data_IF_487812296620
#
_entry.id   IF_487812296620
#
_cell.length_a   1.000
_cell.length_b   1.000
_cell.length_c   1.000
_cell.angle_alpha   90.00
_cell.angle_beta   90.00
_cell.angle_gamma   90.00
#
_symmetry.space_group_name_H-M   'P 1'
#
loop_
_entity.id
_entity.type
_entity.pdbx_description
1 polymer ?
#
# COMPACT_ATOMS: atom_id res chain seq x y z
N UNK A 1 32.80 6.27 34.96
CA UNK A 1 33.38 6.28 33.42
C UNK A 1 33.30 4.46 33.38
N UNK A 2 32.63 3.91 32.84
CA UNK A 2 30.89 3.64 32.45
C UNK A 2 30.76 2.05 32.27
N UNK A 3 29.47 1.69 32.64
CA UNK A 3 28.84 0.80 32.28
C UNK A 3 28.39 0.32 30.49
N UNK A 4 28.91 -0.36 30.18
CA UNK A 4 28.19 -1.64 29.24
C UNK A 4 28.52 -2.57 28.79
N UNK A 5 29.04 -3.94 29.54
CA UNK A 5 29.10 -4.98 28.91
C UNK A 5 28.04 -5.39 27.86
N UNK A 6 29.15 -5.86 26.82
CA UNK A 6 27.87 -6.37 25.53
C UNK A 6 26.16 -7.07 25.82
N UNK A 7 25.27 -7.09 25.60
CA UNK A 7 24.35 -7.86 25.64
C UNK A 7 24.52 -9.46 25.55
N UNK A 8 24.52 -10.29 26.23
CA UNK A 8 24.70 -11.38 26.38
C UNK A 8 23.69 -12.08 24.97
N UNK A 9 23.80 -12.67 24.10
CA UNK A 9 23.36 -12.87 22.75
C UNK A 9 23.15 -14.52 23.00
N UNK A 10 21.54 -14.90 23.03
CA UNK A 10 21.51 -16.40 23.25
C UNK A 10 22.16 -17.53 22.42
N UNK A 11 22.36 -18.06 22.95
CA UNK A 11 22.89 -19.08 22.23
C UNK A 11 22.53 -19.77 20.44
N UNK A 12 21.48 -19.38 20.31
CA UNK A 12 20.42 -19.56 19.45
C UNK A 12 20.56 -18.31 18.25
N UNK A 13 20.54 -17.29 19.11
CA UNK A 13 21.00 -15.60 18.03
C UNK A 13 22.76 -15.35 17.16
N UNK A 14 23.65 -16.19 18.07
CA UNK A 14 24.72 -16.97 17.58
C UNK A 14 24.70 -17.92 16.26
N UNK A 15 23.85 -18.36 16.29
CA UNK A 15 23.74 -20.05 15.32
C UNK A 15 22.66 -18.82 14.45
N UNK A 16 22.08 -18.19 14.36
CA UNK A 16 21.18 -17.41 13.11
C UNK A 16 22.24 -16.95 12.82
N UNK A 17 23.24 -15.87 12.93
CA UNK A 17 24.37 -15.27 12.50
C UNK A 17 25.17 -15.79 12.02
N UNK A 18 25.37 -17.44 12.07
CA UNK A 18 26.17 -18.19 11.41
C UNK A 18 25.47 -19.12 10.03
N UNK A 19 24.06 -19.13 10.04
CA UNK A 19 23.52 -19.73 9.11
C UNK A 19 23.16 -18.30 7.98
N UNK A 20 22.89 -17.62 7.76
CA UNK A 20 21.93 -17.01 6.93
C UNK A 20 22.87 -16.03 6.06
N UNK A 21 24.12 -16.67 5.37
CA UNK A 21 24.43 -15.50 4.66
C UNK A 21 25.10 -16.87 3.37
N UNK A 22 23.93 -16.45 2.31
CA UNK A 22 24.20 -17.37 1.24
C UNK A 22 25.09 -16.09 0.64
N UNK A 23 26.54 -17.35 -0.05
CA UNK A 23 27.59 -16.53 -1.14
C UNK A 23 26.97 -16.53 -2.28
N UNK A 24 26.17 -16.10 -2.64
CA UNK A 24 25.66 -15.26 -3.88
C UNK A 24 25.71 -14.15 -4.47
N UNK A 25 26.41 -13.61 -5.31
CA UNK A 25 26.20 -12.11 -5.78
C UNK A 25 25.29 -11.98 -6.59
N UNK A 26 23.94 -11.45 -6.12
CA UNK A 26 22.53 -10.92 -6.70
C UNK A 26 23.10 -9.67 -7.43
N UNK A 27 23.09 -9.61 -8.36
CA UNK A 27 23.56 -8.10 -9.60
C UNK A 27 22.23 -7.11 -9.36
N UNK A 28 22.28 -6.47 -8.19
CA UNK A 28 20.94 -5.33 -8.59
C UNK A 28 21.56 -4.37 -7.96
N UNK A 29 21.49 -3.07 -8.36
CA UNK A 29 21.89 -1.89 -7.72
C UNK A 29 20.80 -0.99 -7.37
N UNK A 30 20.20 -1.15 -6.52
CA UNK A 30 19.62 -0.10 -5.97
C UNK A 30 19.42 -0.65 -4.30
N UNK A 31 19.42 0.99 -3.47
CA UNK A 31 19.71 0.62 -2.67
C UNK A 31 20.11 -0.47 -1.29
N UNK A 32 21.15 -0.95 -0.99
CA UNK A 32 21.20 -2.23 -0.08
C UNK A 32 21.45 -1.33 0.70
N UNK A 33 20.72 -0.90 2.20
CA UNK A 33 20.95 -0.84 3.43
C UNK A 33 21.09 -2.26 3.74
N UNK A 34 22.04 -1.99 4.37
CA UNK A 34 22.51 -3.80 5.12
C UNK A 34 21.70 -4.00 6.41
N UNK A 35 20.87 -3.15 6.49
CA UNK A 35 20.07 -3.24 7.82
C UNK A 35 18.38 -3.57 7.13
N UNK A 36 17.81 -3.54 5.97
CA UNK A 36 17.24 -3.86 4.92
C UNK A 36 17.07 -5.28 4.36
N UNK A 37 16.73 -6.37 5.18
CA UNK A 37 17.12 -7.89 4.54
C UNK A 37 16.08 -8.29 3.69
N UNK A 38 15.69 -8.00 2.47
CA UNK A 38 15.11 -8.74 1.51
C UNK A 38 14.17 -9.91 1.86
N UNK A 39 12.84 -9.83 2.40
CA UNK A 39 11.81 -10.66 3.31
C UNK A 39 12.21 -11.36 4.47
N UNK A 40 12.85 -10.78 5.11
CA UNK A 40 13.05 -10.45 6.67
C UNK A 40 12.07 -9.58 7.08
N UNK A 41 11.23 -8.46 6.53
CA UNK A 41 10.12 -7.76 6.85
C UNK A 41 8.81 -8.60 6.32
N UNK A 42 8.90 -9.48 4.97
CA UNK A 42 7.66 -9.94 4.64
C UNK A 42 7.22 -11.50 5.06
N UNK A 43 6.38 -11.96 5.89
CA UNK A 43 6.15 -12.96 6.29
C UNK A 43 4.91 -13.63 5.01
N UNK A 44 4.54 -12.61 4.58
CA UNK A 44 3.66 -13.13 3.48
C UNK A 44 4.01 -13.19 2.06
N UNK A 45 5.64 -12.50 1.55
CA UNK A 45 6.58 -12.71 0.57
C UNK A 45 5.81 -10.75 -0.44
N UNK A 46 5.21 -10.45 0.15
CA UNK A 46 5.05 -8.69 -0.30
C UNK A 46 6.15 -7.73 0.41
N UNK A 47 7.35 -7.41 -0.10
CA UNK A 47 8.06 -6.35 1.24
C UNK A 47 7.13 -5.02 1.23
N UNK A 48 6.32 -5.07 1.86
CA UNK A 48 5.74 -3.70 2.10
C UNK A 48 7.11 -2.70 2.60
N UNK A 49 8.29 -2.53 3.17
CA UNK A 49 9.17 -1.34 3.71
C UNK A 49 9.97 -1.37 2.57
N UNK A 50 10.17 -2.02 1.26
CA UNK A 50 11.11 -2.08 -0.14
C UNK A 50 10.04 -1.09 -0.67
N UNK A 51 8.85 -1.07 -0.51
CA UNK A 51 7.81 -0.34 -1.61
C UNK A 51 7.62 1.04 -0.65
N UNK A 52 7.40 1.09 0.45
CA UNK A 52 6.78 2.44 1.01
C UNK A 52 8.67 3.09 0.79
N UNK A 53 9.88 2.81 0.79
CA UNK A 53 10.70 3.26 0.95
C UNK A 53 11.09 3.56 -0.70
N UNK A 54 10.52 2.98 -1.20
CA UNK A 54 11.01 3.34 -3.17
C UNK A 54 9.64 4.47 -3.40
N UNK A 55 8.47 4.33 -2.42
CA UNK A 55 7.64 5.28 -2.89
C UNK A 55 8.18 6.83 -2.33
N UNK A 56 8.82 6.45 -0.89
CA UNK A 56 9.45 7.48 0.03
C UNK A 56 10.64 8.30 -1.25
N UNK A 57 11.21 7.61 -1.54
CA UNK A 57 12.84 8.01 -2.47
C UNK A 57 12.50 8.26 -3.75
N UNK A 58 11.22 8.31 -4.20
CA UNK A 58 10.77 8.61 -5.64
C UNK A 58 11.57 9.75 -6.61
N UNK A 59 11.71 9.58 -7.66
CA UNK A 59 12.25 10.92 -8.16
C UNK A 59 10.99 12.12 -8.87
N UNK A 60 11.39 13.40 -8.74
CA UNK A 60 10.32 14.24 -9.30
C UNK A 60 8.54 14.08 -8.38
N UNK A 61 8.59 13.94 -7.19
CA UNK A 61 7.06 13.32 -6.44
C UNK A 61 5.94 14.88 -6.97
N UNK A 62 4.74 14.19 -7.68
CA UNK A 62 3.69 15.34 -7.94
C UNK A 62 2.58 15.23 -7.27
N UNK A 63 2.82 14.16 -5.95
CA UNK A 63 2.14 14.29 -4.34
C UNK A 63 2.98 14.45 -3.63
N UNK A 64 2.93 15.43 -2.28
CA UNK A 64 3.54 15.05 -1.28
C UNK A 64 2.81 14.43 -0.46
N UNK A 65 3.33 13.22 0.19
CA UNK A 65 2.71 12.19 1.30
C UNK A 65 2.81 12.34 2.36
N UNK A 66 3.79 13.40 2.65
CA UNK A 66 4.47 13.46 4.27
C UNK A 66 5.14 12.35 4.87
N UNK A 67 5.15 11.90 6.28
CA UNK A 67 5.86 10.70 6.74
C UNK A 67 4.47 9.85 6.31
N UNK A 68 5.12 8.11 6.11
CA UNK A 68 4.49 6.88 5.97
C UNK A 68 4.98 6.36 6.75
N UNK A 69 4.01 5.30 7.19
CA UNK A 69 4.82 4.18 8.24
C UNK A 69 3.88 2.98 7.73
N UNK A 70 3.71 1.81 8.40
CA UNK A 70 3.35 0.71 8.59
C UNK A 70 1.59 0.81 8.76
N UNK A 71 1.88 1.71 9.75
CA UNK A 71 0.00 1.73 10.27
C UNK A 71 -0.86 2.65 9.46
N UNK A 72 -0.45 2.92 8.15
CA UNK A 72 -1.57 3.41 7.26
C UNK A 72 -1.97 2.36 6.76
N UNK A 73 -3.20 2.63 5.84
CA UNK A 73 -4.28 1.88 5.13
C UNK A 73 -3.72 2.20 4.09
N UNK A 74 -2.94 1.19 3.04
CA UNK A 74 -2.72 1.06 2.24
C UNK A 74 -2.79 -0.21 1.37
N UNK A 75 -2.87 -0.59 0.18
CA UNK A 75 -3.20 -1.54 -0.87
C UNK A 75 -2.04 -1.28 -2.08
N UNK A 76 -1.76 -2.37 -2.55
CA UNK A 76 -1.14 -2.55 -3.80
C UNK A 76 -1.98 -3.87 -4.80
N UNK A 77 -1.97 -2.71 -6.00
CA UNK A 77 -2.46 -3.42 -7.37
C UNK A 77 -1.57 -3.99 -7.79
N UNK A 78 -1.72 -4.74 -9.10
CA UNK A 78 -0.44 -5.07 -10.12
C UNK A 78 -1.63 -4.82 -11.28
N UNK A 79 -0.11 -3.84 -11.70
CA UNK A 79 -1.05 -3.43 -13.07
C UNK A 79 -1.14 -4.28 -14.51
N UNK A 80 -0.13 -5.15 -14.35
CA UNK A 80 0.05 -5.98 -15.45
C UNK A 80 -1.19 -6.93 -15.61
N UNK A 81 -1.71 -7.51 -14.60
CA UNK A 81 -2.84 -8.06 -14.46
C UNK A 81 -3.95 -7.48 -15.44
N UNK A 82 -4.99 -8.33 -15.46
CA UNK A 82 -6.55 -8.41 -16.11
C UNK A 82 -7.03 -7.34 -15.11
N UNK A 83 -7.66 -6.44 -15.33
CA UNK A 83 -8.33 -5.35 -13.89
C UNK A 83 -7.56 -5.38 -12.92
N UNK A 84 -6.66 -4.82 -13.06
CA UNK A 84 -5.62 -4.23 -11.91
C UNK A 84 -5.69 -5.17 -10.97
N UNK A 85 -6.31 -6.35 -10.47
CA UNK A 85 -6.42 -6.90 -9.13
C UNK A 85 -5.65 -6.42 -7.57
N UNK A 86 -6.00 -6.22 -6.52
CA UNK A 86 -4.96 -6.13 -5.08
C UNK A 86 -4.76 -7.21 -5.21
N UNK A 87 -3.30 -7.15 -4.75
CA UNK A 87 -2.24 -8.22 -4.51
C UNK A 87 -1.52 -8.41 -3.40
N UNK A 88 -1.97 -6.66 -2.52
CA UNK A 88 -1.60 -6.94 -1.01
C UNK A 88 -2.41 -5.51 -0.41
N UNK A 89 -2.88 -5.97 0.62
CA UNK A 89 -3.40 -4.98 1.69
C UNK A 89 -3.14 -5.08 3.26
N UNK A 90 -3.12 -4.14 3.44
CA UNK A 90 -2.93 -3.71 5.04
C UNK A 90 -3.33 -3.92 6.28
N UNK A 91 -3.50 -4.13 7.29
CA UNK A 91 -4.61 -4.75 8.28
C UNK A 91 -5.31 -3.51 8.42
N UNK A 92 -4.55 -2.47 8.65
CA UNK A 92 -5.08 -0.44 8.31
C UNK A 92 -6.16 -0.39 7.46
N UNK A 93 -6.12 -1.22 6.20
CA UNK A 93 -7.26 -0.78 4.84
C UNK A 93 -8.19 -1.73 5.38
N UNK A 94 -7.70 -2.86 6.26
CA UNK A 94 -8.93 -3.99 6.41
C UNK A 94 -9.72 -3.15 7.37
N UNK A 95 -9.49 -2.97 8.68
CA UNK A 95 -10.21 -1.98 9.53
C UNK A 95 -10.93 -0.75 9.14
N UNK A 96 -9.92 -0.35 8.37
CA UNK A 96 -11.35 0.48 7.80
C UNK A 96 -12.19 0.55 7.02
N UNK A 97 -11.87 -0.40 6.21
CA UNK A 97 -13.25 -0.29 5.24
C UNK A 97 -14.04 -1.61 6.10
N UNK A 98 -13.54 -2.31 6.74
CA UNK A 98 -14.45 -3.49 7.40
C UNK A 98 -14.14 -4.76 6.55
N UNK A 99 -13.71 -4.93 6.04
CA UNK A 99 -13.89 -6.03 4.68
C UNK A 99 -12.32 -7.04 5.15
N UNK A 100 -12.02 -8.05 5.17
CA UNK A 100 -11.13 -8.94 5.35
C UNK A 100 -10.39 -8.91 4.34
N UNK A 101 -9.00 -9.87 4.46
CA UNK A 101 -7.73 -9.89 3.37
C UNK A 101 -8.51 -10.95 2.33
N UNK A 102 -9.21 -11.75 2.69
CA UNK A 102 -9.37 -13.01 1.73
C UNK A 102 -10.71 -12.12 0.74
N UNK A 103 -11.67 -11.62 1.12
CA UNK A 103 -12.33 -10.63 0.35
C UNK A 103 -11.80 -9.40 -0.11
N UNK A 104 -10.48 -8.70 -0.08
CA UNK A 104 -10.25 -7.98 -1.13
C UNK A 104 -8.96 -8.63 -1.87
N UNK A 105 -8.10 -9.28 -1.53
CA UNK A 105 -7.12 -9.82 -2.55
C UNK A 105 -8.06 -10.82 -3.75
N UNK A 106 -7.24 -10.40 -4.97
CA UNK A 106 -7.79 -10.43 -6.46
C UNK A 106 -8.47 -9.73 -6.99
N UNK A 107 -9.55 -8.90 -6.12
CA UNK A 107 -10.17 -7.64 -6.92
C UNK A 107 -10.00 -6.49 -6.97
N UNK A 108 -10.56 -5.99 -8.02
CA UNK A 108 -10.27 -4.36 -8.32
C UNK A 108 -10.91 -3.37 -7.14
N UNK A 109 -10.34 -2.79 -6.74
CA UNK A 109 -10.62 -1.95 -4.98
C UNK A 109 -11.41 -1.08 -5.84
N UNK A 110 -12.25 -0.92 -6.76
CA UNK A 110 -13.84 -0.37 -7.21
C UNK A 110 -14.56 -0.70 -6.57
N UNK A 111 -14.59 -1.77 -5.66
CA UNK A 111 -15.15 -2.78 -5.05
C UNK A 111 -16.13 -1.77 -4.30
N UNK A 112 -14.74 -0.79 -3.50
CA UNK A 112 -15.66 0.21 -2.96
C UNK A 112 -16.85 0.84 -3.00
N UNK A 113 -16.88 1.52 -4.29
CA UNK A 113 -17.59 2.47 -4.96
C UNK A 113 -18.35 1.94 -4.99
N UNK A 114 -19.52 0.49 -4.48
CA UNK A 114 -20.58 -0.07 -4.83
C UNK A 114 -21.52 0.03 -3.12
N UNK A 115 -22.29 1.09 -3.62
CA UNK A 115 -23.26 0.68 -2.15
C UNK A 115 -23.95 0.10 -1.96
N UNK A 116 -24.35 -0.62 -1.05
CA UNK A 116 -24.82 -1.22 -0.61
C UNK A 116 -26.33 -1.16 -0.03
N UNK A 117 -27.16 -2.31 -0.08
CA UNK A 117 -28.85 -2.02 0.14
C UNK A 117 -28.69 -1.21 1.70
N UNK A 118 -28.26 -1.06 2.22
CA UNK A 118 -28.09 -0.34 3.06
C UNK A 118 -27.59 1.48 3.12
N UNK A 119 -27.22 1.30 1.78
CA UNK A 119 -26.58 2.68 2.27
C UNK A 119 -27.35 3.92 1.65
N UNK A 120 -27.18 5.04 2.83
CA UNK A 120 -28.01 6.39 2.15
C UNK A 120 -27.72 6.47 0.72
N UNK A 121 -29.22 6.84 -0.12
CA UNK A 121 -28.71 7.70 -1.64
C UNK A 121 -27.75 8.84 -1.78
N UNK A 122 -27.13 8.71 -2.30
CA UNK A 122 -26.34 10.08 -2.32
C UNK A 122 -27.67 11.22 -3.16
N UNK A 123 -27.09 12.45 -2.89
CA UNK A 123 -27.36 13.60 -3.70
C UNK A 123 -26.81 13.55 -5.33
N UNK A 124 -27.53 14.32 -6.63
CA UNK A 124 -27.47 14.05 -7.15
C UNK A 124 -25.87 15.02 -7.69
N UNK A 125 -25.99 15.83 -6.95
CA UNK A 125 -24.36 17.00 -7.06
C UNK A 125 -22.89 15.86 -6.38
N UNK A 126 -23.17 14.97 -4.94
CA UNK A 126 -22.17 13.96 -5.03
C UNK A 126 -22.02 12.88 -6.06
N UNK A 127 -23.21 12.72 -6.30
CA UNK A 127 -22.79 11.53 -7.03
C UNK A 127 -22.23 11.78 -9.04
N UNK A 128 -22.06 13.12 -8.87
CA UNK A 128 -22.01 13.90 -10.29
C UNK A 128 -20.30 14.16 -9.64
N UNK A 129 -19.94 14.73 -8.97
CA UNK A 129 -18.44 15.10 -8.27
C UNK A 129 -17.56 13.97 -8.44
N UNK A 130 -18.54 12.71 -7.48
CA UNK A 130 -17.62 11.48 -7.15
C UNK A 130 -17.34 11.14 -8.72
N UNK A 131 -18.27 10.81 -9.44
CA UNK A 131 -18.02 10.45 -10.87
C UNK A 131 -16.90 10.98 -11.66
N UNK A 132 -16.54 12.24 -11.20
CA UNK A 132 -15.87 12.98 -12.42
C UNK A 132 -14.64 13.17 -11.41
N UNK A 133 -14.51 12.61 -10.24
CA UNK A 133 -13.17 12.19 -9.49
C UNK A 133 -12.67 10.62 -9.69
N UNK A 134 -13.65 10.00 -10.07
CA UNK A 134 -12.93 8.66 -10.62
C UNK A 134 -12.76 8.78 -11.99
N UNK A 135 -13.52 9.69 -12.79
CA UNK A 135 -12.53 9.25 -14.19
C UNK A 135 -11.14 10.54 -14.34
N UNK A 136 -10.59 10.84 -13.46
CA UNK A 136 -9.69 11.43 -13.19
C UNK A 136 -8.75 10.18 -12.43
N UNK A 137 -9.48 9.83 -11.40
CA UNK A 137 -8.58 8.65 -10.48
C UNK A 137 -7.75 7.74 -11.99
N UNK A 138 -9.13 7.28 -13.02
CA UNK A 138 -8.87 6.38 -13.73
C UNK A 138 -8.17 6.87 -14.60
N UNK A 139 -8.16 8.06 -15.51
CA UNK A 139 -7.03 8.27 -16.26
C UNK A 139 -5.68 8.71 -15.96
N UNK A 140 -5.57 8.91 -14.48
CA UNK A 140 -4.32 9.39 -14.00
C UNK A 140 -3.30 7.88 -13.71
N UNK A 141 -4.70 6.61 -13.34
CA UNK A 141 -3.46 5.19 -13.10
C UNK A 141 -3.48 4.55 -14.67
N UNK A 142 -4.05 4.68 -15.97
CA UNK A 142 -3.64 4.65 -17.30
C UNK A 142 -2.64 5.28 -17.45
N UNK A 143 -1.91 6.77 -17.39
CA UNK A 143 -0.97 7.25 -17.75
C UNK A 143 0.09 6.66 -17.01
N UNK A 144 0.43 6.28 -16.01
CA UNK A 144 1.10 6.10 -14.81
C UNK A 144 1.27 7.17 -13.93
N UNK A 145 0.46 8.70 -13.66
CA UNK A 145 0.88 9.45 -12.91
C UNK A 145 0.17 9.24 -11.56
N UNK A 146 0.76 9.83 -10.74
CA UNK A 146 0.29 10.14 -9.52
C UNK A 146 -0.65 10.59 -9.03
N UNK A 147 -1.42 10.36 -8.48
CA UNK A 147 -2.81 11.07 -7.93
C UNK A 147 -2.91 11.35 -6.47
N UNK A 148 -4.05 12.27 -6.11
CA UNK A 148 -4.53 12.74 -4.97
C UNK A 148 -5.84 13.29 -5.18
N UNK A 149 -7.03 12.52 -4.64
CA UNK A 149 -8.45 12.90 -4.71
C UNK A 149 -9.03 12.57 -3.53
N UNK A 150 -10.35 13.10 -3.76
CA UNK A 150 -11.74 12.35 -2.36
C UNK A 150 -12.55 11.51 -3.67
N UNK A 151 -12.74 10.61 -3.46
CA UNK A 151 -13.86 9.82 -3.67
C UNK A 151 -14.76 9.45 -2.36
N UNK A 152 -16.34 9.15 -2.82
CA UNK A 152 -17.21 8.30 -2.19
C UNK A 152 -17.14 6.82 -2.08
N UNK A 153 -16.62 6.19 -1.04
CA UNK A 153 -16.34 4.50 -0.84
C UNK A 153 -17.32 4.29 0.21
N UNK A 154 -17.49 3.17 0.39
CA UNK A 154 -18.57 2.60 1.51
C UNK A 154 -17.88 1.33 2.01
N UNK A 155 -18.29 1.45 3.51
CA UNK A 155 -17.28 0.35 4.42
C UNK A 155 -18.82 -0.86 3.87
N UNK A 156 -17.76 -2.08 4.52
CA UNK A 156 -18.94 -3.63 4.17
C UNK A 156 -19.99 -2.89 4.33
N UNK A 157 -20.14 -2.59 5.79
CA UNK A 157 -21.35 -1.89 6.73
C UNK A 157 -22.40 -1.36 5.64
N UNK A 158 -22.01 -0.75 5.02
CA UNK A 158 -22.76 -0.12 3.50
C UNK A 158 -22.60 1.86 4.30
N UNK A 159 -21.48 1.62 5.57
CA UNK A 159 -21.54 3.07 5.50
C UNK A 159 -20.76 3.77 4.79
N UNK A 160 -21.33 4.96 4.17
CA UNK A 160 -20.62 5.81 3.44
C UNK A 160 -19.31 6.38 3.85
N UNK A 161 -18.34 6.66 3.29
CA UNK A 161 -17.22 7.61 4.38
C UNK A 161 -16.51 8.41 2.69
N UNK A 162 -15.30 9.62 3.15
CA UNK A 162 -15.37 10.22 2.09
C UNK A 162 -13.40 9.58 2.04
N UNK A 163 -13.07 9.18 1.04
CA UNK A 163 -11.59 8.54 1.34
C UNK A 163 -10.58 9.35 0.21
N UNK A 164 -9.73 9.84 1.29
CA UNK A 164 -8.80 10.63 0.30
C UNK A 164 -7.46 9.89 0.28
N UNK A 165 -7.89 9.24 -0.85
CA UNK A 165 -7.36 8.68 -1.89
C UNK A 165 -5.77 9.15 -2.66
N UNK A 166 -4.53 8.63 -2.25
CA UNK A 166 -3.57 9.05 -2.62
C UNK A 166 -3.33 7.76 -3.96
N UNK A 167 -2.66 7.59 -4.82
CA UNK A 167 -2.81 6.46 -5.81
C UNK A 167 -0.82 6.71 -6.48
N UNK A 168 -0.10 6.29 -6.61
CA UNK A 168 1.50 6.21 -6.38
C UNK A 168 2.07 4.73 -7.67
N UNK A 169 2.39 4.96 -8.93
CA UNK A 169 2.67 3.90 -9.68
C UNK A 169 4.18 3.80 -8.98
N UNK A 170 4.49 2.19 -9.11
CA UNK A 170 5.51 2.13 -8.54
C UNK A 170 6.32 1.01 -9.55
N UNK A 171 7.58 0.50 -9.73
CA UNK A 171 8.13 -0.61 -10.48
C UNK A 171 8.74 -1.35 -9.79
N UNK A 172 8.54 -2.45 -9.72
CA UNK A 172 9.25 -3.80 -8.37
C UNK A 172 9.20 -4.84 -9.17
N UNK A 173 11.06 -5.09 -9.45
CA UNK A 173 11.31 -6.22 -10.54
C UNK A 173 11.28 -6.33 -12.00
N UNK A 174 10.67 -5.10 -12.10
CA UNK A 174 10.23 -4.87 -13.76
C UNK A 174 8.87 -5.00 -13.96
N UNK A 175 8.57 -5.51 -13.02
CA UNK A 175 6.89 -5.04 -12.86
C UNK A 175 6.08 -4.14 -12.13
N UNK A 176 4.92 -3.26 -13.02
CA UNK A 176 4.84 -1.82 -12.84
C UNK A 176 3.26 -2.74 -11.65
N UNK A 177 3.05 -1.77 -10.40
CA UNK A 177 2.34 -1.80 -9.64
C UNK A 177 1.46 -0.30 -9.47
N UNK A 178 0.64 -0.28 -7.86
CA UNK A 178 0.21 0.52 -7.95
C UNK A 178 -0.12 0.53 -6.33
N UNK A 179 0.96 1.78 -5.48
CA UNK A 179 0.17 1.77 -4.16
C UNK A 179 -0.86 2.87 -3.58
N UNK A 180 -2.00 2.51 -3.49
CA UNK A 180 -2.82 3.23 -3.04
C UNK A 180 -2.48 3.59 -1.40
N UNK A 181 -2.35 4.63 -1.16
CA UNK A 181 -3.14 5.22 0.48
C UNK A 181 -4.67 5.52 0.89
N UNK A 182 -4.93 5.67 1.19
CA UNK A 182 -6.14 5.77 2.12
C UNK A 182 -6.54 6.19 3.39
N UNK A 183 -6.97 7.50 3.79
CA UNK A 183 -7.50 8.01 4.95
C UNK A 183 -9.09 8.37 4.80
N UNK A 184 -9.53 8.08 5.91
CA UNK A 184 -11.37 8.30 6.09
C UNK A 184 -10.87 9.94 6.37
N UNK A 185 -11.53 10.95 5.44
CA UNK A 185 -11.69 12.78 5.93
C UNK A 185 -12.77 12.65 6.70
N UNK A 186 -12.39 13.05 8.18
CA UNK A 186 -13.23 13.56 8.73
C UNK A 186 -13.34 14.95 8.66
N UNK A 187 -14.41 15.72 7.71
CA UNK A 187 -15.24 16.99 7.15
C UNK A 187 -15.89 17.59 8.46
#
# INVERSE_FOLDING_TARGET
MAFKAAPQVNPWEAHALDRLVPQTPSSHPAVRDDLIYPGLYSGTGFDLMSILLQVTGRPHPSVDLGPVDCSVAVIVSDLELPDMPIVYASDAFCELTGYSQPEILGQNCRFLQNPGPSSPPASHAEAAANKAALQHLRQAVYAQQEIQTRICNYKKNGQPFTNFLTVIPVQLHGRRYSVGFQCEDEE
#
